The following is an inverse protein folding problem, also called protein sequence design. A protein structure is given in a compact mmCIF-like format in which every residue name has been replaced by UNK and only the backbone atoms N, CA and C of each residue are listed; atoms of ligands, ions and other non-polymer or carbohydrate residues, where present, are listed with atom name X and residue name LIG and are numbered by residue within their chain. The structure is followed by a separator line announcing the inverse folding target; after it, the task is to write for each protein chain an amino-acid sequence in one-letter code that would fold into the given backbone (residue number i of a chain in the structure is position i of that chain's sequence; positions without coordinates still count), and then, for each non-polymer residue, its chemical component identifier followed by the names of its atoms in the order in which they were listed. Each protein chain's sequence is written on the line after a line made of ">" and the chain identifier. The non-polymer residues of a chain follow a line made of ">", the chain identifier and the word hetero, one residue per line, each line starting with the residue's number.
data_IF_285547475400
#
_entry.id   IF_285547475400
#
_cell.length_a   1.000
_cell.length_b   1.000
_cell.length_c   1.000
_cell.angle_alpha   90.00
_cell.angle_beta   90.00
_cell.angle_gamma   90.00
#
_symmetry.space_group_name_H-M   'P 1'
#
loop_
_entity.id
_entity.type
_entity.pdbx_description
1 polymer ?
#
# COMPACT_ATOMS: atom_id res chain seq x y z
N UNK A 1 -14.83 -29.08 3.36
CA UNK A 1 -14.06 -27.74 2.85
C UNK A 1 -14.68 -26.93 2.55
N UNK A 2 -13.72 -25.77 3.56
CA UNK A 2 -14.28 -24.56 3.53
C UNK A 2 -14.55 -23.82 1.82
N UNK A 3 -15.99 -23.16 1.42
CA UNK A 3 -16.18 -22.47 0.43
C UNK A 3 -15.24 -21.56 0.15
N UNK A 4 -15.08 -21.56 -1.11
CA UNK A 4 -13.99 -20.45 -1.58
C UNK A 4 -14.19 -18.72 -1.38
N UNK A 5 -15.69 -18.45 -1.28
CA UNK A 5 -16.19 -17.44 -0.56
C UNK A 5 -15.39 -17.48 1.33
N UNK A 6 -15.38 -18.49 2.01
CA UNK A 6 -15.69 -18.40 2.98
C UNK A 6 -13.86 -18.00 4.00
N UNK A 7 -13.19 -18.47 2.78
CA UNK A 7 -11.25 -18.17 2.95
C UNK A 7 -11.40 -16.69 2.38
N UNK A 8 -11.91 -16.26 1.72
CA UNK A 8 -12.14 -14.47 1.66
C UNK A 8 -12.53 -14.07 2.45
N UNK A 9 -13.53 -14.14 3.41
CA UNK A 9 -14.42 -13.72 4.71
C UNK A 9 -13.32 -13.53 5.69
N UNK A 10 -12.54 -14.49 5.53
CA UNK A 10 -11.22 -14.54 6.81
C UNK A 10 -10.09 -14.02 6.52
N UNK A 11 -9.43 -14.23 5.65
CA UNK A 11 -8.54 -13.68 5.10
C UNK A 11 -7.99 -12.26 4.66
N UNK A 12 -9.34 -11.59 4.34
CA UNK A 12 -9.04 -10.19 3.76
C UNK A 12 -9.39 -9.22 5.12
N UNK A 13 -10.03 -9.54 6.27
CA UNK A 13 -9.95 -8.83 7.68
C UNK A 13 -8.86 -9.23 8.34
N UNK A 14 -8.25 -10.55 7.98
CA UNK A 14 -7.05 -10.68 8.96
C UNK A 14 -5.85 -9.96 8.53
N UNK A 15 -5.76 -9.84 6.90
CA UNK A 15 -4.71 -8.87 6.32
C UNK A 15 -4.89 -7.62 6.54
N UNK A 16 -5.82 -6.98 6.91
CA UNK A 16 -6.36 -5.72 7.03
C UNK A 16 -5.96 -5.00 8.62
N UNK A 17 -6.67 -6.15 9.95
CA UNK A 17 -6.61 -6.52 11.05
C UNK A 17 -4.48 -6.53 11.54
N UNK A 18 -4.01 -7.29 10.77
CA UNK A 18 -2.62 -7.09 10.57
C UNK A 18 -1.48 -6.01 10.47
N UNK A 19 -2.09 -5.66 9.38
CA UNK A 19 -2.04 -3.99 8.46
C UNK A 19 -1.84 -3.33 9.88
N UNK A 20 -3.34 -2.82 10.06
CA UNK A 20 -3.27 -2.00 11.44
C UNK A 20 -2.44 -2.32 12.64
N UNK A 21 -2.51 -3.37 13.39
CA UNK A 21 -1.71 -4.10 14.75
C UNK A 21 -0.42 -3.29 14.36
N UNK A 22 0.34 -3.20 12.93
CA UNK A 22 1.72 -3.17 12.66
C UNK A 22 1.72 -2.07 12.52
N UNK A 23 0.62 -0.69 12.31
CA UNK A 23 1.02 0.67 11.74
C UNK A 23 1.55 1.54 12.78
N UNK A 24 1.42 1.34 13.97
CA UNK A 24 2.48 2.21 15.00
C UNK A 24 3.77 1.73 15.05
N UNK A 25 3.79 0.66 14.41
CA UNK A 25 5.62 0.28 14.25
C UNK A 25 6.11 0.62 12.66
N UNK A 26 5.15 0.66 12.01
CA UNK A 26 5.57 0.99 10.24
C UNK A 26 5.69 2.34 10.11
N UNK A 27 5.25 3.35 11.01
CA UNK A 27 5.36 4.79 10.84
C UNK A 27 7.10 4.98 11.77
N UNK A 28 7.87 5.99 11.01
CA UNK A 28 8.90 6.29 11.86
C UNK A 28 9.13 6.64 12.77
N UNK A 29 9.74 6.86 14.16
CA UNK A 29 10.04 7.04 15.37
C UNK A 29 9.87 8.49 15.65
N UNK A 30 9.94 9.50 14.93
CA UNK A 30 9.70 10.90 14.67
C UNK A 30 8.00 11.37 14.21
N UNK A 31 7.36 10.30 13.99
CA UNK A 31 5.76 10.33 13.28
C UNK A 31 4.67 9.56 14.01
N UNK A 32 4.99 9.47 14.93
CA UNK A 32 4.09 8.58 16.33
C UNK A 32 2.42 9.18 16.22
N UNK A 33 1.44 8.23 15.41
CA UNK A 33 0.37 8.54 15.21
C UNK A 33 0.10 9.20 13.74
N UNK A 34 1.61 9.73 13.06
CA UNK A 34 1.49 10.75 11.92
C UNK A 34 1.23 12.31 12.78
N UNK A 35 1.73 12.22 13.50
CA UNK A 35 2.28 13.68 14.23
C UNK A 35 3.70 13.78 13.91
N UNK A 36 4.12 15.04 13.71
CA UNK A 36 5.69 15.26 13.70
C UNK A 36 6.12 15.71 15.21
N UNK A 37 7.30 15.25 15.20
CA UNK A 37 7.78 14.80 16.67
C UNK A 37 9.27 15.19 16.78
N UNK A 38 9.81 16.10 17.09
CA UNK A 38 11.58 15.95 17.31
C UNK A 38 11.53 14.60 18.17
N UNK A 39 12.84 14.82 17.69
CA UNK A 39 13.74 13.17 17.58
C UNK A 39 13.48 12.99 19.49
N UNK A 40 14.10 14.07 20.18
CA UNK A 40 14.23 14.31 21.59
C UNK A 40 12.67 13.96 22.46
N UNK A 41 11.61 14.29 21.82
CA UNK A 41 10.51 13.82 21.87
C UNK A 41 9.81 12.31 21.53
N UNK A 42 10.18 11.56 20.37
CA UNK A 42 9.81 10.29 20.06
C UNK A 42 9.45 9.34 20.65
N UNK A 43 9.96 8.96 22.00
CA UNK A 43 9.45 8.28 23.32
C UNK A 43 9.28 9.17 24.29
N UNK A 44 8.26 10.33 23.98
CA UNK A 44 8.08 10.14 25.60
C UNK A 44 6.65 9.54 25.67
N UNK A 45 6.31 9.83 27.30
CA UNK A 45 5.75 9.22 27.60
C UNK A 45 3.92 8.86 27.79
N UNK A 46 3.36 10.04 26.40
CA UNK A 46 2.47 10.06 26.06
C UNK A 46 2.50 9.28 24.92
N UNK A 47 3.70 9.38 23.97
CA UNK A 47 3.63 8.55 22.77
C UNK A 47 3.58 7.10 23.24
N UNK A 48 4.75 6.85 24.35
CA UNK A 48 4.31 5.37 24.66
C UNK A 48 2.99 4.35 25.14
N UNK A 49 2.41 5.44 25.75
CA UNK A 49 1.21 5.24 26.26
C UNK A 49 0.24 4.96 25.41
N UNK A 50 0.25 5.78 24.32
CA UNK A 50 -0.84 6.09 22.97
C UNK A 50 -0.67 4.61 22.39
N UNK A 51 0.88 4.33 21.92
CA UNK A 51 1.42 2.77 21.57
C UNK A 51 0.54 1.77 21.72
N UNK A 52 0.59 1.90 23.11
CA UNK A 52 0.04 0.68 24.31
C UNK A 52 -1.13 0.45 24.38
N UNK A 53 -2.20 1.97 24.52
CA UNK A 53 -4.18 1.72 24.41
C UNK A 53 -4.56 1.76 22.84
N UNK A 54 -3.50 2.06 22.13
CA UNK A 54 -3.84 1.39 20.42
C UNK A 54 -4.07 0.29 20.70
N UNK A 55 -2.77 -0.28 20.73
CA UNK A 55 -2.75 -2.08 20.37
C UNK A 55 -3.86 -2.74 21.10
N UNK A 56 -4.18 -2.53 22.36
CA UNK A 56 -5.05 -3.13 23.34
C UNK A 56 -6.39 -2.54 22.56
N UNK A 57 -6.95 -1.56 22.15
CA UNK A 57 -7.77 -0.99 21.52
C UNK A 57 -7.88 -2.19 20.03
N UNK A 58 -6.90 -2.08 19.27
CA UNK A 58 -6.91 -2.75 17.95
C UNK A 58 -7.52 -4.09 18.30
N UNK A 59 -6.22 -4.82 19.43
CA UNK A 59 -6.15 -6.05 19.83
C UNK A 59 -7.57 -6.51 20.22
N UNK A 60 -8.43 -6.05 21.21
CA UNK A 60 -9.21 -6.13 21.99
C UNK A 60 -11.03 -6.19 21.15
N UNK A 61 -11.03 -5.13 20.50
CA UNK A 61 -12.27 -4.81 19.32
C UNK A 61 -12.50 -5.73 18.49
N UNK A 62 -11.07 -6.00 17.65
CA UNK A 62 -11.01 -6.79 16.26
C UNK A 62 -10.95 -8.06 16.56
N UNK A 63 -10.37 -8.79 18.09
CA UNK A 63 -10.51 -10.27 18.11
C UNK A 63 -12.10 -10.50 18.31
N UNK A 64 -12.92 -9.19 18.99
CA UNK A 64 -13.86 -9.87 19.00
C UNK A 64 -14.50 -9.19 17.44
N UNK A 65 -14.59 -8.46 17.08
CA UNK A 65 -15.20 -8.69 15.53
C UNK A 65 -14.90 -9.44 14.14
N UNK A 66 -13.85 -10.29 14.29
CA UNK A 66 -13.33 -11.61 13.61
C UNK A 66 -13.85 -12.82 14.49
N UNK A 67 -14.20 -12.77 15.70
CA UNK A 67 -14.79 -13.72 16.51
C UNK A 67 -16.10 -13.81 16.06
N UNK A 68 -16.56 -12.70 15.93
CA UNK A 68 -18.30 -12.42 15.69
C UNK A 68 -18.54 -13.42 14.20
N UNK A 69 -17.48 -12.44 13.32
CA UNK A 69 -17.73 -13.02 12.02
C UNK A 69 -16.96 -14.29 12.03
N UNK A 70 -16.74 -15.18 12.00
CA UNK A 70 -16.65 -16.07 11.81
C UNK A 70 -17.67 -16.82 12.41
N UNK A 71 -18.14 -16.54 13.79
CA UNK A 71 -19.38 -17.63 14.37
C UNK A 71 -20.29 -17.19 13.17
N UNK A 72 -20.75 -16.01 12.60
CA UNK A 72 -21.46 -15.57 11.70
C UNK A 72 -21.08 -16.36 10.29
N UNK A 73 -20.15 -16.54 9.96
CA UNK A 73 -19.62 -17.39 8.82
C UNK A 73 -19.94 -18.67 8.74
N UNK A 74 -20.23 -19.34 10.09
CA UNK A 74 -20.52 -20.58 10.63
C UNK A 74 -21.52 -21.18 10.68
N UNK A 75 -22.73 -20.00 11.55
CA UNK A 75 -24.00 -20.06 11.17
C UNK A 75 -24.73 -20.02 10.34
N UNK A 76 -24.21 -18.71 9.31
CA UNK A 76 -25.08 -18.41 8.58
C UNK A 76 -24.24 -18.11 6.82
N UNK A 77 -24.04 -19.23 6.50
CA UNK A 77 -23.01 -19.55 5.53
C UNK A 77 -23.01 -18.78 3.93
N UNK A 78 -24.69 -18.42 4.13
CA UNK A 78 -25.19 -18.19 2.91
C UNK A 78 -25.60 -16.86 2.58
N UNK A 79 -24.73 -15.69 4.00
CA UNK A 79 -25.06 -14.12 3.95
C UNK A 79 -23.38 -13.72 4.28
N UNK A 80 -23.58 -13.13 3.41
CA UNK A 80 -22.08 -12.47 3.18
C UNK A 80 -21.70 -11.20 3.81
N UNK A 81 -21.57 -11.24 5.24
CA UNK A 81 -21.17 -10.48 6.54
C UNK A 81 -19.95 -9.71 6.11
N UNK A 82 -19.00 -10.20 5.55
CA UNK A 82 -17.63 -9.64 5.14
C UNK A 82 -17.31 -8.04 4.95
N UNK A 83 -18.10 -7.97 4.00
CA UNK A 83 -18.07 -5.90 3.95
C UNK A 83 -18.55 -5.20 4.99
N UNK A 84 -19.23 -5.63 6.21
CA UNK A 84 -19.46 -5.39 7.54
C UNK A 84 -18.54 -5.53 8.42
N UNK A 85 -17.88 -6.50 8.74
CA UNK A 85 -16.53 -6.80 9.42
C UNK A 85 -15.39 -5.47 9.13
N UNK A 86 -14.95 -5.96 8.02
CA UNK A 86 -14.02 -5.38 7.61
C UNK A 86 -14.50 -3.98 7.31
N UNK A 87 -15.71 -3.15 7.65
CA UNK A 87 -15.96 -1.81 7.64
C UNK A 87 -15.66 -1.58 9.08
N UNK A 88 -16.26 -2.06 9.73
CA UNK A 88 -16.71 -2.14 11.48
C UNK A 88 -14.85 -2.13 11.79
N UNK A 89 -13.68 -2.90 11.06
CA UNK A 89 -12.83 -3.06 11.59
C UNK A 89 -11.81 -2.07 10.99
N UNK A 90 -12.14 -1.11 10.21
CA UNK A 90 -11.68 -0.22 9.49
C UNK A 90 -11.77 1.13 10.13
N UNK A 91 -13.16 1.17 10.23
CA UNK A 91 -13.95 2.32 11.90
C UNK A 91 -13.37 2.54 13.10
N UNK A 92 -13.00 0.63 13.77
CA UNK A 92 -12.34 1.19 14.91
C UNK A 92 -11.10 1.42 15.17
N UNK A 93 -10.18 1.08 13.81
CA UNK A 93 -9.23 1.53 14.16
C UNK A 93 -8.79 2.88 13.56
N UNK A 94 -9.56 3.61 12.79
CA UNK A 94 -9.32 4.72 12.49
C UNK A 94 -9.50 5.52 13.66
N UNK A 95 -10.85 5.40 14.42
CA UNK A 95 -11.46 5.96 15.59
C UNK A 95 -9.84 5.75 16.77
N UNK A 96 -9.91 5.03 17.12
CA UNK A 96 -8.48 4.42 18.35
C UNK A 96 -7.03 5.53 17.59
N UNK A 97 -6.70 5.36 16.28
CA UNK A 97 -5.20 6.35 15.56
C UNK A 97 -5.83 7.65 15.70
N UNK A 98 -6.92 8.03 15.62
CA UNK A 98 -7.48 9.49 15.77
C UNK A 98 -7.63 10.33 17.12
N UNK A 99 -7.65 9.27 18.07
CA UNK A 99 -7.51 9.43 19.77
C UNK A 99 -6.30 9.78 19.73
N UNK A 100 -5.15 8.70 19.74
CA UNK A 100 -3.94 8.80 19.90
C UNK A 100 -3.60 10.08 19.48
N UNK A 101 -3.60 10.16 17.83
CA UNK A 101 -3.00 11.29 17.33
C UNK A 101 -3.57 12.69 17.92
N UNK A 102 -4.58 12.74 18.79
CA UNK A 102 -5.60 14.33 18.91
C UNK A 102 -4.50 14.29 20.57
N UNK A 103 -4.51 13.06 21.10
CA UNK A 103 -3.98 13.00 22.52
C UNK A 103 -2.28 13.46 22.41
N UNK A 104 -1.32 12.89 21.31
CA UNK A 104 0.05 13.19 21.34
C UNK A 104 0.06 15.18 20.89
N UNK A 105 -1.13 15.48 20.11
CA UNK A 105 -0.88 16.86 19.74
C UNK A 105 -1.63 17.78 20.53
N UNK A 106 -2.11 17.19 21.86
CA UNK A 106 -2.35 17.99 22.45
C UNK A 106 -1.02 18.58 23.58
N UNK A 107 -0.52 17.43 24.34
CA UNK A 107 0.49 17.40 24.59
C UNK A 107 1.95 18.30 24.31
N UNK A 108 1.77 17.79 22.40
CA UNK A 108 3.00 18.80 21.82
C UNK A 108 2.78 20.19 21.97
N UNK A 109 1.63 20.43 21.79
CA UNK A 109 1.16 21.91 21.80
C UNK A 109 1.31 22.41 23.19
N UNK A 110 0.84 21.65 24.32
CA UNK A 110 0.92 21.94 25.73
C UNK A 110 2.59 22.66 25.81
N UNK A 111 3.33 21.52 25.84
CA UNK A 111 4.80 21.85 26.13
C UNK A 111 5.69 22.43 25.35
N UNK A 112 5.17 22.76 24.28
CA UNK A 112 5.91 23.40 23.05
C UNK A 112 7.31 23.16 22.89
N UNK A 113 7.24 21.77 22.00
CA UNK A 113 7.94 20.47 21.65
C UNK A 113 9.01 20.73 20.83
N UNK A 114 8.89 21.96 20.19
CA UNK A 114 9.33 22.49 19.35
C UNK A 114 10.17 24.35 19.85
N UNK A 115 9.94 24.48 20.82
CA UNK A 115 10.13 25.80 21.63
C UNK A 115 12.03 25.87 21.32
N UNK A 116 12.37 27.04 20.84
CA UNK A 116 14.29 26.63 21.02
C UNK A 116 14.97 26.13 19.93
N UNK A 117 14.21 25.13 19.16
CA UNK A 117 14.80 24.16 18.10
C UNK A 117 14.84 24.88 16.78
N UNK A 118 15.74 24.80 15.74
CA UNK A 118 16.13 25.24 14.58
C UNK A 118 15.43 24.51 13.48
N UNK A 119 14.42 24.36 12.84
CA UNK A 119 13.67 24.04 11.93
C UNK A 119 14.39 24.05 10.94
N UNK A 120 14.76 22.72 10.02
CA UNK A 120 15.54 23.04 8.25
C UNK A 120 15.25 21.77 7.84
N UNK A 121 14.77 22.18 6.20
CA UNK A 121 14.96 21.17 5.19
C UNK A 121 15.92 21.08 4.59
N UNK A 122 16.50 19.46 5.03
CA UNK A 122 17.45 19.16 4.73
C UNK A 122 17.50 18.49 3.06
N UNK A 123 18.43 18.59 2.56
CA UNK A 123 18.65 18.44 1.16
C UNK A 123 20.18 17.82 0.70
N UNK A 124 20.00 16.60 0.51
CA UNK A 124 21.23 15.47 0.09
C UNK A 124 21.37 15.79 -1.57
N UNK A 125 22.27 16.78 -1.96
CA UNK A 125 22.67 16.08 -3.27
C UNK A 125 23.03 15.27 -3.95
N UNK A 126 23.72 14.04 -3.57
CA UNK A 126 23.87 12.94 -3.70
C UNK A 126 22.58 12.29 -4.69
N UNK A 127 21.28 12.41 -4.01
CA UNK A 127 20.24 11.80 -4.31
C UNK A 127 19.83 12.55 -6.28
N UNK A 128 20.77 13.65 -6.14
CA UNK A 128 20.38 13.88 -7.54
C UNK A 128 21.26 13.69 -8.64
N UNK A 129 22.98 13.96 -8.37
CA UNK A 129 24.39 13.01 -8.92
C UNK A 129 24.00 11.78 -9.33
N UNK A 130 23.52 11.00 -8.22
CA UNK A 130 23.28 9.53 -7.90
C UNK A 130 22.23 9.00 -7.98
N UNK A 131 21.05 8.93 -9.24
CA UNK A 131 19.46 8.94 -8.72
C UNK A 131 19.69 7.12 -8.79
N UNK A 132 18.65 6.96 -8.38
CA UNK A 132 18.13 5.36 -7.95
C UNK A 132 17.89 4.64 -9.14
N UNK A 133 18.97 3.73 -9.68
CA UNK A 133 18.04 3.20 -10.77
C UNK A 133 17.15 2.29 -10.95
N UNK A 134 16.04 2.55 -11.84
CA UNK A 134 15.17 1.76 -12.09
C UNK A 134 15.55 -0.01 -11.82
N UNK A 135 14.37 -0.05 -10.98
CA UNK A 135 15.53 -1.72 -10.71
C UNK A 135 14.29 -2.93 -11.53
N UNK A 136 14.14 -2.40 -12.81
CA UNK A 136 13.45 -3.22 -13.79
C UNK A 136 13.74 -4.96 -13.75
N UNK A 137 14.88 -5.19 -13.11
CA UNK A 137 15.11 -7.11 -12.98
C UNK A 137 13.38 -7.30 -11.85
N UNK A 138 12.53 -6.24 -10.93
CA UNK A 138 11.75 -6.79 -10.23
C UNK A 138 10.18 -6.78 -11.40
N UNK A 139 10.54 -6.31 -12.64
CA UNK A 139 9.47 -6.10 -13.48
C UNK A 139 9.35 -7.63 -14.48
N UNK A 140 10.91 -7.99 -14.27
CA UNK A 140 10.78 -9.35 -15.44
C UNK A 140 9.29 -10.40 -14.65
N UNK A 141 9.07 -10.94 -13.68
CA UNK A 141 8.14 -11.65 -13.31
C UNK A 141 6.86 -11.74 -13.61
N UNK A 142 6.14 -10.27 -13.84
CA UNK A 142 5.50 -9.82 -13.91
C UNK A 142 5.36 -9.79 -15.98
N UNK A 143 5.98 -9.24 -16.62
CA UNK A 143 5.89 -9.42 -17.63
C UNK A 143 6.27 -10.78 -18.18
N UNK A 144 7.00 -11.73 -17.61
CA UNK A 144 6.85 -13.30 -18.01
C UNK A 144 5.24 -13.84 -17.89
N UNK A 145 5.17 -13.38 -16.75
CA UNK A 145 3.27 -14.35 -16.82
C UNK A 145 2.64 -13.57 -17.40
N UNK A 146 2.61 -12.41 -18.22
CA UNK A 146 1.89 -11.93 -19.44
C UNK A 146 2.39 -12.15 -20.40
N UNK A 147 3.37 -12.89 -20.30
CA UNK A 147 4.12 -13.79 -21.66
C UNK A 147 3.37 -15.04 -21.85
N UNK A 148 3.29 -15.44 -20.72
CA UNK A 148 2.53 -16.82 -20.43
C UNK A 148 1.16 -16.53 -21.03
N UNK A 149 0.63 -15.64 -20.25
CA UNK A 149 -0.72 -16.01 -20.35
C UNK A 149 -1.11 -15.30 -21.82
N UNK A 150 -0.71 -14.52 -22.78
CA UNK A 150 -0.72 -14.39 -24.30
C UNK A 150 -0.23 -15.88 -24.86
N UNK A 151 0.84 -16.76 -24.33
CA UNK A 151 1.02 -18.19 -25.14
C UNK A 151 0.06 -18.64 -25.08
N UNK A 152 -0.84 -19.16 -23.55
CA UNK A 152 -2.02 -19.43 -23.16
C UNK A 152 -3.03 -19.42 -24.09
N UNK A 153 -3.67 -17.92 -23.81
CA UNK A 153 -4.81 -17.69 -24.39
C UNK A 153 -4.40 -18.20 -26.42
N UNK A 154 -3.34 -17.64 -26.81
CA UNK A 154 -3.36 -18.41 -28.40
C UNK A 154 -3.30 -19.74 -28.34
N UNK A 155 -2.96 -20.45 -27.52
CA UNK A 155 -3.03 -22.25 -27.79
C UNK A 155 -4.19 -22.51 -27.77
N UNK A 156 -4.84 -22.01 -26.57
CA UNK A 156 -6.32 -22.15 -26.04
C UNK A 156 -7.36 -21.96 -27.03
N UNK A 157 -6.98 -20.80 -27.86
CA UNK A 157 -7.92 -19.91 -28.73
C UNK A 157 -8.89 -20.92 -29.28
N UNK A 158 -8.48 -21.64 -29.68
CA UNK A 158 -9.59 -23.11 -30.79
C UNK A 158 -10.13 -23.46 -29.90
N UNK A 159 -9.98 -23.80 -28.75
CA UNK A 159 -10.86 -25.29 -27.78
C UNK A 159 -11.71 -24.55 -26.85
N UNK A 160 -11.24 -23.13 -27.04
CA UNK A 160 -12.34 -22.00 -26.29
C UNK A 160 -13.77 -22.49 -26.53
N UNK A 161 -14.89 -22.03 -25.49
CA UNK A 161 -15.66 -22.24 -26.18
C UNK A 161 -16.58 -21.28 -26.65
N UNK A 162 -17.74 -20.98 -27.49
CA UNK A 162 -18.34 -19.81 -28.39
C UNK A 162 -18.27 -19.03 -27.35
N UNK A 163 -18.56 -19.13 -26.11
CA UNK A 163 -19.11 -18.02 -24.94
C UNK A 163 -18.53 -18.40 -24.19
N UNK A 164 -17.49 -16.94 -23.70
CA UNK A 164 -16.73 -17.05 -22.50
C UNK A 164 -17.20 -16.18 -21.22
N UNK A 165 -17.22 -16.73 -20.08
CA UNK A 165 -17.97 -16.13 -18.54
C UNK A 165 -17.04 -14.63 -18.55
N UNK A 166 -17.61 -13.38 -18.74
CA UNK A 166 -16.91 -12.43 -17.89
C UNK A 166 -16.96 -11.64 -17.02
N UNK A 167 -18.07 -12.70 -16.04
CA UNK A 167 -18.47 -11.97 -15.15
C UNK A 167 -19.29 -12.80 -14.21
N UNK A 168 -18.58 -12.70 -12.91
CA UNK A 168 -19.45 -13.75 -12.33
C UNK A 168 -20.21 -13.57 -10.56
N UNK A 169 -21.04 -13.62 -10.38
CA UNK A 169 -22.40 -13.11 -9.19
C UNK A 169 -21.40 -13.78 -8.04
N UNK A 170 -21.61 -12.55 -7.16
CA UNK A 170 -21.38 -13.05 -5.64
C UNK A 170 -21.45 -14.12 -5.41
N UNK A 171 -22.73 -15.13 -5.75
CA UNK A 171 -22.28 -16.66 -5.39
C UNK A 171 -21.71 -17.51 -6.13
N UNK A 172 -20.60 -17.38 -7.02
CA UNK A 172 -19.44 -17.82 -8.21
C UNK A 172 -20.48 -18.46 -9.33
N UNK A 173 -21.25 -17.66 -9.40
CA UNK A 173 -22.04 -18.39 -10.88
C UNK A 173 -21.81 -17.15 -12.06
N UNK A 174 -21.60 -17.90 -13.23
CA UNK A 174 -21.35 -16.89 -14.30
C UNK A 174 -22.64 -15.92 -14.58
N UNK A 175 -22.80 -15.01 -14.37
CA UNK A 175 -23.92 -14.18 -14.75
C UNK A 175 -23.83 -13.20 -16.14
N UNK A 176 -22.71 -13.07 -16.91
CA UNK A 176 -22.38 -12.79 -18.10
C UNK A 176 -21.92 -13.57 -19.14
N UNK A 177 -22.01 -13.45 -20.07
CA UNK A 177 -21.72 -14.12 -20.75
C UNK A 177 -20.90 -13.35 -21.79
N UNK A 178 -20.03 -13.32 -22.94
CA UNK A 178 -19.75 -12.78 -23.90
C UNK A 178 -18.96 -13.57 -25.09
N UNK A 179 -19.49 -13.32 -26.33
CA UNK A 179 -18.63 -13.98 -27.50
C UNK A 179 -17.43 -14.41 -27.75
N UNK A 180 -17.10 -15.26 -27.96
CA UNK A 180 -15.68 -15.61 -28.14
C UNK A 180 -15.70 -14.79 -29.25
N UNK A 181 -14.16 -13.94 -28.91
CA UNK A 181 -13.63 -12.82 -29.95
C UNK A 181 -12.02 -12.50 -29.63
N UNK A 182 -11.39 -12.36 -30.38
CA UNK A 182 -9.59 -12.32 -29.88
C UNK A 182 -9.97 -11.06 -29.02
N UNK A 183 -10.73 -9.95 -28.86
CA UNK A 183 -11.06 -9.16 -27.60
C UNK A 183 -11.14 -9.34 -26.24
N UNK A 184 -12.61 -10.34 -26.69
CA UNK A 184 -12.70 -11.36 -25.33
C UNK A 184 -11.74 -12.37 -24.89
N UNK A 185 -11.12 -13.14 -25.80
CA UNK A 185 -10.01 -14.22 -25.16
C UNK A 185 -8.41 -13.59 -24.63
N UNK A 186 -8.30 -12.62 -24.68
CA UNK A 186 -7.26 -11.83 -24.62
C UNK A 186 -7.20 -10.64 -23.88
N UNK A 187 -8.19 -10.42 -23.34
CA UNK A 187 -9.02 -9.39 -22.76
C UNK A 187 -7.87 -9.43 -21.36
N UNK A 188 -7.70 -10.77 -20.75
CA UNK A 188 -6.70 -10.82 -19.79
C UNK A 188 -5.54 -10.26 -19.62
N UNK A 189 -5.09 -10.30 -21.25
CA UNK A 189 -3.27 -9.88 -21.48
C UNK A 189 -3.27 -8.50 -21.09
N UNK A 190 -4.36 -7.81 -21.92
CA UNK A 190 -4.40 -6.27 -21.74
C UNK A 190 -4.61 -5.81 -20.66
N UNK A 191 -5.48 -6.51 -19.86
CA UNK A 191 -5.71 -5.78 -18.32
C UNK A 191 -3.93 -5.95 -17.71
N UNK A 192 -3.30 -7.10 -17.93
CA UNK A 192 -2.04 -7.09 -17.33
C UNK A 192 -1.09 -6.41 -17.55
N UNK A 193 -0.94 -6.46 -19.03
CA UNK A 193 0.09 -5.17 -19.97
C UNK A 193 -0.37 -3.98 -18.83
N UNK A 194 -2.14 -3.26 -19.08
CA UNK A 194 -2.46 -2.04 -18.24
C UNK A 194 -1.49 -1.79 -17.20
N UNK A 195 -2.36 -3.07 -16.19
CA UNK A 195 -1.35 -3.00 -14.82
C UNK A 195 -0.16 -2.87 -14.38
N UNK A 196 0.26 -3.50 -14.69
CA UNK A 196 2.11 -3.39 -15.16
C UNK A 196 2.59 -2.40 -15.34
N UNK A 197 1.85 -1.84 -16.91
CA UNK A 197 2.38 -0.43 -17.39
C UNK A 197 2.40 0.81 -16.13
N UNK A 198 1.09 0.68 -15.75
CA UNK A 198 0.52 1.63 -14.83
C UNK A 198 2.13 1.44 -13.47
N UNK A 199 2.17 0.41 -12.78
CA UNK A 199 3.03 0.20 -12.01
C UNK A 199 4.60 0.55 -12.28
N UNK A 200 4.64 -0.01 -13.30
CA UNK A 200 6.42 0.87 -13.49
C UNK A 200 6.08 2.29 -13.79
N UNK A 201 5.03 2.90 -14.59
CA UNK A 201 4.73 4.56 -14.26
C UNK A 201 4.71 5.08 -12.68
N UNK A 202 3.97 4.65 -11.71
CA UNK A 202 3.59 5.06 -10.44
C UNK A 202 5.25 4.72 -9.55
N UNK A 203 5.94 3.84 -10.56
CA UNK A 203 6.85 3.29 -9.22
C UNK A 203 8.12 4.62 -9.75
N UNK A 204 8.01 4.95 -11.29
CA UNK A 204 8.98 5.83 -11.75
C UNK A 204 8.71 7.20 -11.00
N UNK A 205 7.30 7.46 -11.49
CA UNK A 205 7.39 9.02 -10.45
C UNK A 205 7.28 9.06 -8.87
N UNK A 206 7.61 7.70 -7.99
CA UNK A 206 7.74 7.89 -6.82
C UNK A 206 9.39 7.79 -7.04
N UNK A 207 10.47 6.98 -7.60
CA UNK A 207 11.89 7.37 -7.60
C UNK A 207 12.25 8.66 -7.60
N UNK A 208 11.46 9.43 -8.76
CA UNK A 208 11.95 10.58 -8.53
C UNK A 208 10.95 11.57 -7.52
N UNK A 209 10.45 11.02 -6.86
CA UNK A 209 9.62 12.03 -5.44
C UNK A 209 10.90 12.55 -4.70
N UNK A 210 9.98 13.59 -4.06
CA UNK A 210 11.06 13.86 -3.22
C UNK A 210 11.24 12.98 -1.86
N UNK A 211 12.68 13.23 -1.36
CA UNK A 211 13.40 12.33 0.07
C UNK A 211 13.22 13.65 0.97
N UNK A 212 12.04 13.26 2.28
CA UNK A 212 12.22 13.34 3.24
C UNK A 212 13.18 12.77 4.21
N UNK A 213 14.00 13.81 4.31
CA UNK A 213 15.87 13.71 5.10
C UNK A 213 15.83 14.01 6.44
N UNK A 214 16.53 13.14 7.62
CA UNK A 214 16.92 13.80 8.83
C UNK A 214 17.72 15.09 8.88
N UNK A 215 17.31 16.24 9.10
CA UNK A 215 18.12 17.01 9.15
C UNK A 215 19.69 17.36 9.75
N UNK A 216 19.47 16.20 10.96
CA UNK A 216 20.39 15.94 11.82
C UNK A 216 21.55 15.10 11.57
N UNK A 217 21.52 14.11 9.79
CA UNK A 217 22.10 13.29 9.68
C UNK A 217 21.73 13.02 8.14
N UNK A 218 21.68 14.02 7.19
CA UNK A 218 21.44 13.75 6.02
C UNK A 218 21.93 13.00 5.08
N UNK A 219 23.04 12.76 4.98
CA UNK A 219 23.90 11.50 4.36
C UNK A 219 23.41 10.25 4.73
N UNK A 220 23.27 10.27 6.22
CA UNK A 220 22.41 8.56 6.36
C UNK A 220 21.36 8.11 6.17
N UNK A 221 20.30 9.48 6.40
CA UNK A 221 19.12 9.58 5.84
C UNK A 221 18.86 9.34 4.27
N UNK A 222 19.84 9.92 3.61
CA UNK A 222 19.51 9.63 2.15
C UNK A 222 20.10 8.40 1.70
N UNK A 223 20.81 7.59 2.42
CA UNK A 223 21.34 6.22 2.43
C UNK A 223 20.03 5.37 2.53
N UNK A 224 19.59 5.40 3.64
CA UNK A 224 18.58 4.44 4.10
C UNK A 224 17.09 4.92 3.09
N UNK A 225 16.96 6.41 2.27
CA UNK A 225 15.97 6.53 1.80
C UNK A 225 15.77 5.38 0.15
N UNK A 226 17.53 5.52 -0.21
CA UNK A 226 17.55 4.70 -1.26
C UNK A 226 17.14 3.43 -1.23
N UNK A 227 18.08 2.72 -0.33
CA UNK A 227 17.01 0.94 0.10
C UNK A 227 15.83 1.26 0.30
N UNK A 228 14.97 2.50 1.00
CA UNK A 228 14.36 1.62 0.91
C UNK A 228 12.94 1.82 -0.57
N UNK A 229 13.36 2.68 -0.82
CA UNK A 229 12.43 3.38 -2.19
C UNK A 229 12.84 2.05 -3.25
N UNK A 230 13.92 1.51 -3.41
CA UNK A 230 14.18 -0.18 -4.14
C UNK A 230 13.21 -0.99 -3.55
N UNK A 231 13.54 -1.18 -2.31
CA UNK A 231 13.01 -2.30 -1.72
C UNK A 231 11.23 -1.75 -1.52
N UNK A 232 10.86 -0.57 -1.44
CA UNK A 232 9.57 -0.73 -1.70
C UNK A 232 9.47 -1.21 -3.62
N UNK A 233 9.72 -0.37 -4.14
CA UNK A 233 9.64 -0.74 -6.05
C UNK A 233 10.17 -2.19 -6.41
N UNK A 234 10.51 -2.57 -5.76
CA UNK A 234 10.72 -4.09 -5.62
C UNK A 234 9.38 -4.72 -5.41
N UNK A 235 9.07 -4.96 -4.12
CA UNK A 235 7.52 -5.07 -3.13
C UNK A 235 6.49 -4.99 -4.56
N UNK A 236 6.26 -4.20 -4.69
CA UNK A 236 5.08 -2.89 -5.56
C UNK A 236 4.85 -4.47 -6.76
N UNK A 237 6.38 -4.50 -7.48
CA UNK A 237 6.69 -5.12 -8.76
C UNK A 237 6.17 -6.08 -8.67
N UNK A 238 6.55 -7.59 -7.19
CA UNK A 238 6.38 -8.70 -6.99
C UNK A 238 4.50 -8.60 -6.61
N UNK A 239 4.18 -7.81 -6.05
CA UNK A 239 2.74 -7.54 -5.76
C UNK A 239 1.97 -7.60 -7.28
N UNK A 240 2.71 -7.03 -8.25
CA UNK A 240 2.23 -6.66 -9.79
C UNK A 240 1.72 -8.33 -10.28
N UNK A 241 2.89 -9.00 -9.94
CA UNK A 241 3.22 -10.24 -10.59
C UNK A 241 2.06 -11.17 -9.71
N UNK A 242 2.08 -11.38 -8.84
CA UNK A 242 0.93 -11.88 -7.86
C UNK A 242 -0.53 -11.68 -8.19
N UNK A 243 -0.83 -10.48 -8.72
CA UNK A 243 -2.29 -10.05 -9.51
C UNK A 243 -2.17 -10.45 -10.84
N UNK A 244 -1.01 -10.96 -10.99
CA UNK A 244 -1.15 -11.17 -12.98
C UNK A 244 -1.18 -12.07 -12.98
N UNK A 245 -0.41 -13.63 -11.87
CA UNK A 245 -0.83 -14.76 -11.87
C UNK A 245 -2.78 -15.04 -11.42
N UNK A 246 -2.93 -13.82 -10.32
CA UNK A 246 -4.33 -14.35 -10.02
C UNK A 246 -5.17 -13.95 -11.49
N UNK A 247 -4.73 -13.00 -12.49
CA UNK A 247 -5.59 -12.71 -13.62
C UNK A 247 -5.47 -14.00 -14.27
N UNK A 248 -4.58 -14.42 -14.57
CA UNK A 248 -4.13 -15.46 -15.23
C UNK A 248 -5.26 -17.25 -15.12
N UNK A 249 -5.48 -16.89 -13.70
CA UNK A 249 -6.09 -17.93 -12.92
C UNK A 249 -7.72 -17.78 -13.50
N UNK A 250 -8.28 -16.82 -13.23
CA UNK A 250 -9.53 -16.18 -13.42
C UNK A 250 -9.42 -16.48 -15.09
N UNK A 251 -8.56 -16.01 -16.02
CA UNK A 251 -8.49 -16.27 -17.26
C UNK A 251 -8.70 -17.75 -17.74
N UNK A 252 -8.20 -18.78 -16.95
CA UNK A 252 -8.23 -20.16 -17.25
C UNK A 252 -9.39 -20.65 -17.03
N UNK A 253 -10.32 -20.26 -15.81
CA UNK A 253 -11.38 -20.46 -15.73
C UNK A 253 -12.31 -19.85 -16.68
N UNK A 254 -12.33 -18.68 -17.22
CA UNK A 254 -13.01 -18.30 -18.06
C UNK A 254 -12.75 -19.24 -19.22
N UNK A 255 -12.12 -19.55 -20.06
CA UNK A 255 -11.23 -19.81 -21.06
C UNK A 255 -12.11 -21.74 -21.38
N UNK A 256 -11.79 -21.95 -20.13
CA UNK A 256 -12.72 -23.61 -20.06
C UNK A 256 -14.32 -23.73 -19.89
N UNK A 257 -14.63 -22.21 -20.14
CA UNK A 257 -15.86 -22.09 -20.31
C UNK A 257 -16.50 -22.41 -18.48
N UNK A 258 -15.84 -22.29 -17.27
CA UNK A 258 -16.45 -22.40 -15.77
C UNK A 258 -17.41 -22.14 -15.70
N UNK A 259 -18.85 -21.97 -15.61
CA UNK A 259 -19.81 -21.60 -14.82
C UNK A 259 -19.80 -21.43 -13.65
N UNK A 260 -18.69 -21.88 -12.90
CA UNK A 260 -18.80 -21.77 -11.25
C UNK A 260 -17.39 -21.37 -11.06
N UNK A 261 -17.26 -20.13 -10.50
CA UNK A 261 -15.85 -19.71 -10.45
C UNK A 261 -15.18 -19.93 -8.85
N UNK A 262 -14.10 -20.48 -9.25
CA UNK A 262 -13.00 -20.93 -7.91
C UNK A 262 -12.54 -19.35 -7.41
N UNK A 263 -12.39 -18.79 -6.54
CA UNK A 263 -12.06 -17.92 -5.81
C UNK A 263 -10.51 -18.09 -5.40
N UNK A 264 -10.45 -19.37 -5.28
CA UNK A 264 -8.79 -19.62 -4.38
C UNK A 264 -7.52 -19.68 -5.02
N UNK A 265 -7.86 -19.89 -6.59
CA UNK A 265 -6.45 -20.06 -7.31
C UNK A 265 -6.00 -18.20 -8.09
N UNK A 266 -7.28 -17.79 -7.74
CA UNK A 266 -7.10 -16.30 -8.18
C UNK A 266 -6.55 -15.47 -7.00
N UNK A 267 -7.25 -15.42 -6.22
CA UNK A 267 -6.76 -14.84 -4.69
C UNK A 267 -5.23 -15.40 -3.90
N UNK A 268 -5.08 -16.39 -3.69
CA UNK A 268 -3.98 -17.35 -2.97
C UNK A 268 -2.48 -16.37 -3.66
N UNK A 269 -1.92 -16.57 -4.92
CA UNK A 269 -1.17 -15.45 -5.23
C UNK A 269 -1.40 -13.93 -4.69
N UNK A 270 -2.51 -13.32 -4.94
CA UNK A 270 -2.63 -11.86 -4.69
C UNK A 270 -2.64 -11.59 -2.72
N UNK A 271 -2.97 -12.87 -2.41
CA UNK A 271 -3.16 -13.04 -0.60
C UNK A 271 -1.17 -12.77 -0.45
N UNK A 272 -0.62 -14.16 -1.14
CA UNK A 272 1.03 -14.50 -1.05
C UNK A 272 1.93 -13.06 -0.86
N UNK A 273 1.31 -12.52 -2.23
CA UNK A 273 2.29 -10.82 -2.94
C UNK A 273 1.82 -9.74 -1.37
N UNK A 274 0.70 -9.60 -1.05
CA UNK A 274 0.23 -8.89 -0.33
C UNK A 274 0.69 -9.23 1.15
N UNK A 275 1.28 -10.48 1.91
CA UNK A 275 1.59 -10.89 2.88
C UNK A 275 3.39 -10.40 2.65
N UNK A 276 3.83 -10.50 1.95
CA UNK A 276 5.31 -10.29 0.80
C UNK A 276 5.47 -8.91 1.00
N UNK A 277 4.12 -8.30 0.63
CA UNK A 277 4.53 -6.79 0.72
C UNK A 277 4.90 -6.12 2.23
N UNK A 278 3.67 -6.60 2.95
CA UNK A 278 3.75 -6.33 4.44
C UNK A 278 4.93 -6.68 5.38
N UNK A 279 5.66 -8.16 4.89
CA UNK A 279 6.85 -8.45 5.77
C UNK A 279 7.58 -7.80 5.19
N UNK A 280 8.19 -6.95 3.64
CA UNK A 280 8.81 -5.92 3.47
C UNK A 280 9.20 -4.59 4.39
N UNK A 281 7.75 -4.20 4.22
CA UNK A 281 7.44 -2.94 4.89
C UNK A 281 7.82 -3.09 6.45
N UNK A 282 7.15 -4.37 7.05
CA UNK A 282 7.76 -4.42 8.59
C UNK A 282 8.89 -4.07 9.01
N UNK A 283 9.64 -5.09 8.05
CA UNK A 283 11.74 -4.89 8.01
C UNK A 283 12.32 -3.98 7.91
N UNK A 284 11.35 -2.76 6.61
CA UNK A 284 12.10 -1.64 6.24
C UNK A 284 11.49 -0.67 7.31
N UNK A 285 10.63 -0.23 7.25
CA UNK A 285 10.10 0.55 7.87
C UNK A 285 9.53 1.72 7.25
N UNK A 286 8.80 2.87 7.30
CA UNK A 286 9.08 4.16 6.50
C UNK A 286 10.32 5.10 6.79
N UNK A 287 10.26 5.42 5.14
CA UNK A 287 11.35 5.91 4.44
C UNK A 287 12.73 5.25 5.31
N UNK A 288 12.62 4.01 5.18
CA UNK A 288 13.71 3.13 6.14
C UNK A 288 14.50 3.54 7.38
N UNK A 289 13.74 3.85 7.99
CA UNK A 289 13.45 3.85 9.72
C UNK A 289 14.24 2.54 10.25
N UNK A 290 13.98 1.55 10.01
CA UNK A 290 14.74 0.51 10.58
C UNK A 290 15.60 -0.10 9.97
N UNK A 291 16.24 0.22 8.34
CA UNK A 291 17.56 -0.17 8.16
C UNK A 291 18.42 0.34 9.10
N UNK A 292 19.47 -0.76 9.06
CA UNK A 292 20.84 0.25 10.03
C UNK A 292 22.04 0.82 8.47
N UNK A 293 21.72 1.77 9.03
CA UNK A 293 23.16 2.63 8.48
C UNK A 293 24.91 2.44 8.96
N UNK A 294 25.55 1.85 7.91
CA UNK A 294 26.89 1.60 8.25
C UNK A 294 27.70 1.92 8.05
N UNK A 295 29.31 2.34 8.10
CA UNK A 295 29.90 2.93 7.71
C UNK A 295 30.02 3.15 6.58
N UNK A 296 30.03 2.46 5.94
CA UNK A 296 30.48 3.14 4.12
C UNK A 296 28.45 3.72 3.59
N UNK A 297 27.60 4.23 4.63
CA UNK A 297 26.57 5.09 4.04
C UNK A 297 26.83 6.62 4.76
N UNK A 298 28.28 7.11 4.67
CA UNK A 298 28.84 8.61 5.01
C UNK A 298 28.29 8.20 6.64
N UNK A 299 27.66 7.45 7.19
CA UNK A 299 27.01 8.03 8.72
C UNK A 299 28.34 8.08 9.40
N UNK A 300 29.70 7.27 9.44
CA UNK A 300 30.74 7.37 10.21
C UNK A 300 31.56 9.20 10.17
N UNK A 301 30.61 9.36 11.31
CA UNK A 301 31.57 10.90 11.81
C UNK A 301 30.51 12.14 11.55
N UNK A 302 29.33 11.90 11.01
CA UNK A 302 28.51 12.88 10.69
C UNK A 302 27.68 13.52 11.97
N UNK A 303 28.78 14.74 12.69
CA UNK A 303 28.04 15.46 13.94
C UNK A 303 26.50 15.98 13.48
N UNK A 304 25.74 14.96 14.79
CA UNK A 304 24.34 15.29 15.02
C UNK A 304 24.11 16.74 15.66
N UNK A 305 23.83 17.82 14.95
CA UNK A 305 22.89 18.76 16.07
C UNK A 305 21.43 18.32 16.86
N UNK A 306 21.62 18.29 17.86
CA UNK A 306 20.30 18.02 18.73
C UNK A 306 18.92 18.57 18.31
N UNK A 307 19.93 19.90 18.18
CA UNK A 307 18.64 20.86 18.19
C UNK A 307 18.09 21.22 16.52
N UNK A 308 18.84 20.75 15.89
CA UNK A 308 18.27 20.80 14.30
C UNK A 308 17.36 20.04 13.85
N UNK A 309 16.36 19.92 13.64
CA UNK A 309 14.83 19.45 13.37
C UNK A 309 14.08 19.35 12.30
N UNK A 310 13.49 18.48 11.79
CA UNK A 310 12.26 18.84 10.37
C UNK A 310 11.25 19.44 10.99
N UNK A 311 11.08 19.99 9.68
CA UNK A 311 9.95 21.00 10.02
C UNK A 311 8.62 20.65 10.99
N UNK A 312 8.01 21.58 11.46
CA UNK A 312 6.71 21.01 11.77
C UNK A 312 5.89 21.56 11.08
N UNK A 313 5.37 20.36 9.90
CA UNK A 313 4.60 20.38 9.13
C UNK A 313 3.32 19.97 8.78
N UNK A 314 2.85 19.51 10.69
CA UNK A 314 1.32 18.97 11.12
C UNK A 314 0.46 20.10 10.25
N UNK A 315 0.00 20.96 10.11
CA UNK A 315 -0.83 22.03 9.34
C UNK A 315 -0.81 21.63 8.11
N UNK A 316 -0.17 21.21 7.52
CA UNK A 316 -0.93 20.51 5.76
C UNK A 316 -1.01 19.47 5.69
N UNK A 317 -1.41 18.66 6.87
CA UNK A 317 -2.23 17.24 6.91
C UNK A 317 -3.60 17.21 7.35
N UNK A 318 -4.51 16.61 6.84
CA UNK A 318 -5.74 16.92 6.63
C UNK A 318 -6.38 15.72 6.82
N UNK A 319 -7.73 14.93 7.40
CA UNK A 319 -8.01 13.63 7.99
C UNK A 319 -7.07 13.34 8.89
N UNK A 320 -6.71 13.40 9.77
CA UNK A 320 -5.67 12.64 10.56
C UNK A 320 -4.31 12.51 9.95
N UNK A 321 -3.73 12.88 9.11
CA UNK A 321 -3.06 12.89 8.27
C UNK A 321 -2.98 11.94 6.92
N UNK A 322 -4.04 11.69 6.30
CA UNK A 322 -4.24 10.78 5.21
C UNK A 322 -3.76 11.80 4.06
N UNK A 323 -4.63 13.22 3.50
CA UNK A 323 -4.14 14.22 2.99
C UNK A 323 -3.39 15.02 2.97
N UNK A 324 -2.31 15.29 2.52
CA UNK A 324 -1.41 16.15 2.44
C UNK A 324 -2.01 17.22 1.18
N UNK A 325 -1.47 19.09 1.85
CA UNK A 325 -2.28 19.86 1.01
C UNK A 325 -1.64 20.77 1.32
N UNK A 326 -0.55 21.17 0.64
CA UNK A 326 0.49 22.28 0.38
C UNK A 326 0.15 23.28 -1.12
N UNK A 327 0.02 23.96 -1.20
CA UNK A 327 0.30 24.57 -2.56
C UNK A 327 1.25 25.07 -2.96
N UNK A 328 2.11 25.46 -1.82
CA UNK A 328 3.52 26.36 -1.54
C UNK A 328 4.68 24.58 -2.20
N UNK A 329 4.41 23.68 -1.75
CA UNK A 329 5.03 22.33 -1.63
C UNK A 329 5.23 22.22 -3.50
N UNK A 330 5.87 21.64 -4.43
CA UNK A 330 5.95 21.65 -5.70
C UNK A 330 6.01 20.39 -6.19
N UNK A 331 6.04 19.51 -4.98
CA UNK A 331 6.22 17.83 -4.82
C UNK A 331 4.78 16.83 -5.58
N UNK A 332 4.57 16.44 -6.14
CA UNK A 332 3.74 15.78 -6.56
C UNK A 332 3.62 14.60 -5.87
N UNK A 333 4.26 13.87 -4.57
CA UNK A 333 4.45 12.98 -4.11
C UNK A 333 5.43 12.96 -2.47
N UNK A 334 4.67 12.91 -1.79
CA UNK A 334 5.04 13.35 -0.15
C UNK A 334 5.09 11.96 0.20
N UNK A 335 5.79 11.59 1.28
CA UNK A 335 6.02 10.57 2.17
C UNK A 335 4.97 10.22 2.98
N UNK A 336 3.92 9.42 3.11
CA UNK A 336 2.90 9.22 4.26
C UNK A 336 3.16 8.94 5.29
N UNK A 337 2.28 9.81 6.26
CA UNK A 337 2.12 10.16 7.57
C UNK A 337 1.51 8.56 8.23
N UNK A 338 0.39 8.20 7.06
CA UNK A 338 0.02 7.09 7.94
C UNK A 338 0.10 5.69 6.79
N UNK A 339 0.87 4.94 7.45
CA UNK A 339 1.44 3.42 6.85
C UNK A 339 2.64 4.10 5.91
N UNK A 340 3.05 3.13 5.10
CA UNK A 340 4.38 3.30 4.39
C UNK A 340 4.17 3.45 2.85
N UNK A 341 4.92 4.20 2.17
CA UNK A 341 4.68 4.85 0.83
C UNK A 341 4.42 6.52 1.07
N UNK A 342 4.25 6.71 -0.08
CA UNK A 342 3.66 8.17 -0.40
C UNK A 342 2.17 8.37 -0.62
N UNK A 343 2.02 9.48 -0.59
CA UNK A 343 0.52 9.88 -1.14
C UNK A 343 0.56 11.45 -1.91
N UNK A 344 -0.41 11.63 -2.35
CA UNK A 344 0.24 12.79 -3.94
C UNK A 344 -0.27 13.97 -2.85
N UNK A 345 0.30 15.30 -3.33
CA UNK A 345 0.17 16.40 -2.97
C UNK A 345 -1.59 17.12 -3.33
N UNK A 346 -2.59 17.35 -2.58
CA UNK A 346 -3.85 17.91 -2.99
C UNK A 346 -3.76 19.18 -3.69
N UNK A 347 -3.16 19.60 -2.91
CA UNK A 347 -2.35 21.10 -2.87
C UNK A 347 -1.93 21.67 -4.41
N UNK A 348 -1.37 20.63 -4.95
CA UNK A 348 -0.59 20.33 -6.13
C UNK A 348 -1.49 20.15 -7.50
N UNK A 349 -1.82 21.22 -8.64
CA UNK A 349 -2.49 21.46 -9.73
C UNK A 349 -2.83 20.28 -10.53
N UNK A 350 -1.15 20.02 -10.40
CA UNK A 350 -0.83 19.04 -11.66
C UNK A 350 -1.49 17.36 -11.04
N UNK A 351 -1.51 17.67 -9.86
CA UNK A 351 -1.93 16.21 -9.05
C UNK A 351 -3.26 15.99 -9.71
N UNK A 352 -4.97 17.18 -10.00
CA UNK A 352 -5.48 16.46 -11.00
C UNK A 352 -5.53 15.84 -12.16
N UNK A 353 -4.54 16.55 -12.88
CA UNK A 353 -3.65 15.48 -14.33
C UNK A 353 -3.43 13.97 -13.55
N UNK A 354 -3.05 13.71 -12.53
CA UNK A 354 -3.03 12.04 -12.23
C UNK A 354 -4.52 11.53 -11.96
N UNK A 355 -5.05 12.32 -11.26
CA UNK A 355 -6.47 11.28 -11.02
C UNK A 355 -7.38 11.55 -11.76
N UNK A 356 -7.15 12.40 -12.94
CA UNK A 356 -7.97 12.17 -14.39
C UNK A 356 -7.15 11.08 -14.96
N UNK A 357 -6.12 10.91 -15.76
CA UNK A 357 -5.70 9.66 -15.86
C UNK A 357 -5.95 8.82 -15.19
N UNK A 358 -6.01 8.74 -14.07
CA UNK A 358 -6.16 7.27 -13.28
C UNK A 358 -7.63 6.76 -13.45
N UNK A 359 -8.69 7.82 -13.79
CA UNK A 359 -9.99 7.97 -13.67
C UNK A 359 -10.28 7.49 -15.27
N UNK A 360 -9.84 8.10 -16.12
CA UNK A 360 -9.68 7.67 -17.60
C UNK A 360 -9.22 6.49 -17.49
N UNK A 361 -8.62 5.65 -17.20
CA UNK A 361 -7.62 4.49 -16.87
C UNK A 361 -8.74 3.50 -16.51
N UNK A 362 -9.43 3.39 -15.43
CA UNK A 362 -10.45 2.90 -15.11
C UNK A 362 -11.36 2.41 -15.81
N UNK A 363 -11.62 3.97 -16.25
CA UNK A 363 -13.22 3.62 -17.72
C UNK A 363 -12.79 3.06 -18.45
N UNK A 364 -11.60 3.04 -19.10
CA UNK A 364 -11.68 2.04 -20.29
C UNK A 364 -10.96 0.91 -20.36
N UNK A 365 -10.40 0.57 -18.72
CA UNK A 365 -10.49 -0.75 -18.44
C UNK A 365 -11.90 -1.66 -18.50
N UNK A 366 -13.02 -0.73 -17.79
CA UNK A 366 -14.54 -1.24 -17.89
C UNK A 366 -14.72 -0.94 -19.63
N UNK A 367 -14.76 -0.56 -20.23
CA UNK A 367 -15.18 -0.50 -21.41
C UNK A 367 -14.88 -1.87 -22.36
N UNK A 368 -13.48 -2.10 -22.21
CA UNK A 368 -13.20 -3.32 -22.78
C UNK A 368 -13.69 -4.42 -22.05
N UNK A 369 -13.85 -4.23 -20.87
CA UNK A 369 -14.43 -5.31 -20.25
C UNK A 369 -16.06 -5.35 -20.98
N UNK A 370 -16.70 -4.87 -21.08
CA UNK A 370 -18.27 -4.38 -21.43
C UNK A 370 -18.30 -5.41 -23.21
#
# INVERSE_FOLDING_TARGET
>A
MMSGTAVVQVVIPFVILLTAWLMPALTGPTLPFGVRTPPAHADAPVVAEQRRAYRWWVGGVRGAVLAADLVCCLAFPSKPLFAGASTAIAAVSTVGYLRARRAIRAVKRGEDWYGGLRQVVAVDTSLRTEPVRYPWRWAVPALLVTAVTAVLAAVEYPSMPDRLPMHYATRGNADRLAEKSIGTAFAPVFIQLALTGLLLLVTWLVLRSRAELDPARPAASAARHRRFVVRTAGSVMVLGACVNLGILAAAWQSWHGDLSFSPFPVLAPIMAGLLIVVAIAARTGQGGSRLATGARDGAAGEPADPRVVAPDDDRYWRAGGLFYVNRQDPSLFVAKRFGIGWTINFGNPRCLLLVAGLAVFIVTLQLIGR
#
